data_IF_532614137487
#
_entry.id   IF_532614137487
#
_cell.length_a   1.000
_cell.length_b   1.000
_cell.length_c   1.000
_cell.angle_alpha   90.00
_cell.angle_beta   90.00
_cell.angle_gamma   90.00
#
_symmetry.space_group_name_H-M   'P 1'
#
loop_
_entity.id
_entity.type
_entity.pdbx_description
1 polymer ?
#
# COMPACT_ATOMS: atom_id res chain seq x y z
N UNK A 1 22.47 -5.95 -15.06
CA UNK A 1 22.92 -6.70 -15.74
C UNK A 1 23.44 -8.04 -14.70
N UNK A 2 23.39 -9.31 -15.13
CA UNK A 2 23.91 -10.55 -14.80
C UNK A 2 25.10 -10.93 -15.14
N UNK A 3 25.96 -11.07 -14.48
CA UNK A 3 27.66 -11.29 -14.19
C UNK A 3 27.57 -13.16 -14.67
N UNK A 4 28.54 -13.34 -15.34
CA UNK A 4 28.73 -15.22 -15.64
C UNK A 4 29.08 -15.84 -13.77
N UNK A 5 29.18 -15.30 -12.83
CA UNK A 5 29.24 -15.70 -11.38
C UNK A 5 27.99 -15.62 -10.54
N UNK A 6 27.25 -15.52 -11.30
CA UNK A 6 25.98 -14.71 -10.64
C UNK A 6 25.63 -13.24 -9.96
N UNK A 7 26.76 -12.90 -9.75
CA UNK A 7 26.37 -11.25 -9.01
C UNK A 7 26.29 -10.45 -9.52
N UNK A 8 25.63 -9.31 -9.41
CA UNK A 8 24.94 -8.06 -10.36
C UNK A 8 25.98 -7.05 -10.22
N UNK A 9 25.60 -6.37 -11.34
CA UNK A 9 25.84 -4.92 -11.73
C UNK A 9 24.58 -3.78 -12.15
N UNK A 10 24.47 -3.31 -11.08
CA UNK A 10 22.88 -2.41 -10.62
C UNK A 10 23.83 -0.88 -11.27
N UNK A 11 23.58 -0.33 -12.37
CA UNK A 11 23.39 0.93 -12.63
C UNK A 11 22.51 2.07 -12.29
N UNK A 12 23.02 3.22 -11.94
CA UNK A 12 22.20 4.00 -11.36
C UNK A 12 22.66 5.53 -12.06
N UNK A 13 21.42 6.85 -12.47
CA UNK A 13 22.30 7.92 -12.52
C UNK A 13 23.17 8.56 -11.72
N UNK A 14 23.58 7.66 -10.54
CA UNK A 14 24.51 8.64 -9.71
C UNK A 14 25.94 7.38 -9.39
N UNK A 15 25.66 6.19 -9.30
CA UNK A 15 26.60 4.98 -9.84
C UNK A 15 26.34 3.85 -10.26
N UNK A 16 27.54 3.31 -10.43
CA UNK A 16 27.44 1.69 -10.59
C UNK A 16 27.84 0.79 -9.64
N UNK A 17 26.77 -0.07 -9.08
CA UNK A 17 27.35 -0.88 -7.91
C UNK A 17 27.23 -2.71 -8.19
N UNK A 18 28.37 -2.88 -7.92
CA UNK A 18 28.46 -4.86 -7.93
C UNK A 18 28.13 -5.22 -6.96
N UNK A 19 27.02 -6.05 -6.85
CA UNK A 19 26.25 -6.64 -5.63
C UNK A 19 26.16 -8.09 -5.95
N UNK A 20 25.80 -8.75 -4.99
CA UNK A 20 26.14 -10.57 -4.98
C UNK A 20 23.84 -10.72 -4.97
N UNK A 21 23.71 -9.64 -4.60
CA UNK A 21 21.60 -10.67 -4.56
C UNK A 21 21.26 -8.89 -4.66
N UNK A 22 20.17 -8.73 -5.45
CA UNK A 22 19.18 -7.75 -5.61
C UNK A 22 17.87 -8.30 -4.89
N UNK A 23 17.30 -7.13 -4.49
CA UNK A 23 16.02 -6.81 -4.24
C UNK A 23 15.07 -6.20 -4.82
N UNK A 24 13.83 -6.40 -5.29
CA UNK A 24 13.35 -5.97 -6.00
C UNK A 24 11.70 -5.66 -4.92
N UNK A 25 12.15 -4.31 -4.29
CA UNK A 25 11.05 -4.13 -3.55
C UNK A 25 10.46 -2.61 -3.36
N UNK A 26 10.54 -2.72 -5.02
CA UNK A 26 9.82 -1.29 -5.43
C UNK A 26 8.44 -0.44 -5.37
N UNK A 27 7.53 -1.55 -4.53
CA UNK A 27 6.19 -1.12 -4.58
C UNK A 27 5.86 -1.39 -5.98
N UNK A 28 4.56 -0.10 -6.51
CA UNK A 28 4.17 0.26 -7.43
C UNK A 28 4.91 -0.15 -8.69
N UNK A 29 6.10 0.65 -8.64
CA UNK A 29 7.40 0.08 -9.89
C UNK A 29 7.76 -0.89 -9.65
N UNK A 30 8.28 -1.70 -9.55
CA UNK A 30 8.46 -3.33 -9.34
C UNK A 30 8.55 -3.74 -10.80
N UNK A 31 7.43 -3.68 -11.52
CA UNK A 31 6.89 -3.83 -12.81
C UNK A 31 8.11 -3.24 -13.75
N UNK A 32 8.63 -1.81 -13.08
CA UNK A 32 8.92 -1.40 -14.53
C UNK A 32 10.79 -1.68 -14.13
N UNK A 33 10.71 -2.30 -12.69
CA UNK A 33 12.19 -2.94 -12.63
C UNK A 33 12.22 -4.11 -13.06
N UNK A 34 11.51 -4.92 -13.17
CA UNK A 34 11.40 -6.21 -13.77
C UNK A 34 11.63 -5.61 -15.76
N UNK A 35 10.69 -4.58 -15.71
CA UNK A 35 10.85 -4.59 -17.92
C UNK A 35 12.63 -4.09 -18.13
N UNK A 36 13.31 -3.38 -16.94
CA UNK A 36 14.65 -2.97 -17.41
C UNK A 36 15.53 -4.49 -17.42
N UNK A 37 15.17 -6.02 -16.80
CA UNK A 37 15.53 -7.30 -17.05
C UNK A 37 14.62 -8.46 -18.76
N UNK A 38 13.63 -7.15 -19.25
CA UNK A 38 13.17 -7.45 -20.26
C UNK A 38 12.04 -8.70 -19.60
N UNK A 39 11.93 -8.56 -18.50
CA UNK A 39 10.49 -9.29 -17.48
C UNK A 39 9.41 -8.95 -17.40
N UNK A 40 8.43 -9.51 -17.41
CA UNK A 40 7.03 -9.01 -17.08
C UNK A 40 6.93 -9.35 -15.35
N UNK A 41 6.16 -8.21 -14.70
CA UNK A 41 5.37 -8.64 -13.08
C UNK A 41 4.16 -8.19 -13.53
N UNK A 42 3.56 -9.31 -13.34
CA UNK A 42 2.03 -9.03 -13.58
C UNK A 42 1.52 -8.10 -11.89
N UNK A 43 1.29 -6.82 -12.12
CA UNK A 43 1.01 -5.86 -11.03
C UNK A 43 0.39 -4.77 -11.52
N UNK A 44 -0.98 -4.59 -11.15
CA UNK A 44 -1.95 -3.76 -11.10
C UNK A 44 -1.58 -2.86 -9.56
N UNK A 45 -1.39 -0.73 -10.14
CA UNK A 45 -1.64 -0.22 -9.21
C UNK A 45 -3.09 0.17 -9.11
N UNK A 46 -3.56 0.32 -7.81
CA UNK A 46 -4.86 0.74 -7.06
C UNK A 46 -5.03 1.85 -6.76
N UNK A 47 -5.60 2.75 -6.92
CA UNK A 47 -5.90 4.19 -5.52
C UNK A 47 -6.38 3.55 -4.55
N UNK A 48 -5.99 3.84 -3.45
CA UNK A 48 -6.46 3.18 -2.13
C UNK A 48 -6.53 3.99 -0.54
N UNK A 49 -7.07 4.35 -0.21
CA UNK A 49 -7.23 4.78 0.80
C UNK A 49 -7.68 4.87 2.14
N UNK A 50 -7.43 5.80 3.41
CA UNK A 50 -7.61 5.15 4.67
C UNK A 50 -7.94 6.66 5.66
N UNK A 51 -8.37 6.91 6.18
CA UNK A 51 -8.75 7.64 7.21
C UNK A 51 -8.27 8.09 8.79
N UNK A 52 -7.80 8.79 9.40
CA UNK A 52 -7.75 9.13 10.13
C UNK A 52 -8.72 10.04 11.26
N UNK A 53 -8.96 9.47 12.15
CA UNK A 53 -10.23 10.57 13.34
C UNK A 53 -9.19 11.88 13.84
N UNK A 54 -10.32 12.71 13.99
CA UNK A 54 -9.30 13.39 15.24
C UNK A 54 -9.18 12.43 16.66
N UNK A 55 -9.07 13.29 17.43
CA UNK A 55 -8.58 12.48 19.07
C UNK A 55 -9.80 12.31 19.26
N UNK A 56 -9.93 11.03 20.14
CA UNK A 56 -10.88 10.84 20.66
C UNK A 56 -10.70 10.07 22.52
N UNK A 57 -11.46 11.45 23.26
CA UNK A 57 -10.70 11.11 25.07
C UNK A 57 -10.91 9.88 25.15
N UNK A 58 -11.66 9.14 25.05
CA UNK A 58 -11.96 7.67 25.62
C UNK A 58 -10.94 6.73 25.34
N UNK A 59 -10.15 7.41 23.99
CA UNK A 59 -9.24 6.25 23.92
C UNK A 59 -7.60 6.62 24.51
N UNK A 60 -7.49 8.36 24.86
CA UNK A 60 -6.80 8.69 25.19
C UNK A 60 -6.81 8.43 26.62
N UNK A 61 -7.84 8.10 27.64
CA UNK A 61 -8.01 7.09 28.88
C UNK A 61 -7.23 5.85 29.10
N UNK A 62 -7.62 5.49 28.07
CA UNK A 62 -7.00 3.61 28.02
C UNK A 62 -5.61 3.11 28.58
N UNK A 63 -5.40 2.36 29.42
CA UNK A 63 -4.17 2.09 29.78
C UNK A 63 -3.38 1.02 28.72
N UNK A 64 -4.40 0.44 27.82
CA UNK A 64 -3.73 -0.77 26.70
C UNK A 64 -4.03 -0.49 25.68
N UNK A 65 -3.74 -0.29 24.42
CA UNK A 65 -4.45 0.20 22.86
C UNK A 65 -5.55 -1.40 23.03
N UNK A 66 -6.43 -0.73 21.93
CA UNK A 66 -7.23 -1.64 21.64
C UNK A 66 -6.74 -2.81 20.71
N UNK A 67 -7.50 -4.19 20.65
CA UNK A 67 -7.55 -5.08 19.89
C UNK A 67 -7.37 -4.56 17.95
N UNK A 68 -6.72 -4.26 17.16
CA UNK A 68 -7.01 -4.31 15.42
C UNK A 68 -8.81 -5.15 15.41
N UNK A 69 -9.67 -4.59 14.74
CA UNK A 69 -10.83 -4.90 14.41
C UNK A 69 -10.59 -4.67 12.92
N UNK A 70 -11.15 -6.47 12.40
CA UNK A 70 -11.76 -6.30 11.14
C UNK A 70 -13.00 -6.72 10.58
N UNK A 71 -13.72 -5.85 9.97
CA UNK A 71 -15.04 -6.07 9.87
C UNK A 71 -15.09 -7.10 8.18
N UNK A 72 -15.41 -8.12 7.98
CA UNK A 72 -15.29 -9.08 6.82
C UNK A 72 -16.26 -8.61 6.03
N UNK A 73 -17.77 -8.28 6.77
CA UNK A 73 -19.04 -8.44 5.83
C UNK A 73 -19.03 -6.89 5.72
N UNK A 74 -18.57 -6.01 5.62
CA UNK A 74 -18.71 -4.46 5.35
C UNK A 74 -17.39 -3.93 4.74
N UNK A 75 -16.09 -4.82 4.83
CA UNK A 75 -15.08 -4.68 4.24
C UNK A 75 -13.87 -3.43 4.57
N UNK A 76 -13.74 -3.61 6.01
CA UNK A 76 -12.95 -2.71 6.52
C UNK A 76 -12.29 -2.90 7.69
N UNK A 77 -11.18 -2.44 8.23
CA UNK A 77 -10.09 -2.79 9.14
C UNK A 77 -10.44 -1.57 10.22
N UNK A 78 -10.05 -1.36 11.65
CA UNK A 78 -10.66 -0.72 12.45
C UNK A 78 -9.26 -0.75 13.89
N UNK A 79 -8.23 0.21 13.72
CA UNK A 79 -7.00 0.54 14.95
C UNK A 79 -6.78 1.37 14.81
N UNK A 80 -6.55 1.19 16.30
CA UNK A 80 -6.26 2.31 17.26
C UNK A 80 -4.79 3.00 16.79
N UNK A 81 -4.27 4.10 16.53
CA UNK A 81 -3.62 4.79 16.17
C UNK A 81 -3.12 5.95 17.38
N UNK A 82 -2.49 5.96 18.38
CA UNK A 82 -2.28 6.76 19.78
C UNK A 82 -3.61 7.24 20.31
N UNK A 83 -4.50 8.22 20.03
CA UNK A 83 -5.68 8.36 20.63
C UNK A 83 -6.46 9.03 19.33
N UNK A 84 -6.62 8.22 18.50
CA UNK A 84 -7.18 8.17 17.10
C UNK A 84 -7.13 6.69 16.25
N UNK A 85 -8.55 6.57 15.94
CA UNK A 85 -8.86 5.55 15.03
C UNK A 85 -8.04 5.92 13.49
N UNK A 86 -7.49 4.46 13.26
CA UNK A 86 -7.19 4.22 11.49
C UNK A 86 -8.74 3.68 11.09
N UNK A 87 -9.42 4.11 10.37
CA UNK A 87 -10.21 3.38 9.43
C UNK A 87 -9.72 3.09 8.00
N UNK A 88 -9.57 1.91 7.73
CA UNK A 88 -8.76 1.61 6.30
C UNK A 88 -9.92 0.56 5.56
N UNK A 89 -10.80 1.14 4.77
CA UNK A 89 -11.81 0.52 4.22
C UNK A 89 -10.75 -0.87 2.81
N UNK A 90 -11.30 -1.92 2.76
CA UNK A 90 -11.01 -2.50 1.21
C UNK A 90 -11.89 -2.39 0.37
N UNK A 91 -11.76 -0.96 -0.28
CA UNK A 91 -12.73 -0.35 -1.38
C UNK A 91 -12.82 -1.75 -2.69
N UNK A 92 -14.34 -1.92 -3.05
CA UNK A 92 -14.57 -2.85 -3.58
C UNK A 92 -14.27 -2.38 -5.34
N UNK A 93 -14.71 -1.15 -5.50
CA UNK A 93 -14.55 -0.17 -6.35
C UNK A 93 -13.23 1.04 -6.52
N UNK A 94 -12.18 0.66 -5.82
CA UNK A 94 -10.92 0.99 -5.68
C UNK A 94 -10.58 1.05 -7.67
N UNK A 95 -10.04 2.42 -7.71
CA UNK A 95 -9.71 2.77 -9.04
C UNK A 95 -8.19 1.77 -9.75
N UNK A 96 -8.27 1.67 -11.07
CA UNK A 96 -6.76 0.87 -11.17
C UNK A 96 -6.32 2.18 -12.19
N UNK A 97 -5.07 2.37 -11.76
CA UNK A 97 -4.49 3.92 -12.06
C UNK A 97 -2.85 3.24 -12.89
N UNK A 98 -2.53 4.38 -14.32
CA UNK A 98 -1.67 3.96 -14.27
C UNK A 98 -1.45 2.40 -15.60
N UNK A 99 -2.65 2.53 -16.16
CA UNK A 99 -2.88 1.46 -16.91
C UNK A 99 -1.49 1.80 -18.69
N UNK A 100 -1.28 2.86 -18.61
CA UNK A 100 -0.48 3.05 -19.74
C UNK A 100 0.84 3.48 -19.51
N UNK A 101 1.50 3.12 -18.16
CA UNK A 101 2.55 3.83 -17.30
C UNK A 101 2.72 4.63 -16.57
N UNK A 102 3.45 4.63 -15.49
CA UNK A 102 3.27 5.50 -14.15
C UNK A 102 4.15 6.98 -14.42
N UNK A 103 3.74 7.82 -14.33
CA UNK A 103 4.03 9.26 -14.66
C UNK A 103 6.05 9.64 -14.06
N UNK A 104 6.77 10.25 -14.49
CA UNK A 104 7.95 9.86 -13.76
C UNK A 104 8.07 10.70 -13.02
N UNK A 105 7.57 11.70 -12.98
CA UNK A 105 7.34 13.04 -11.73
C UNK A 105 6.67 12.29 -10.64
N UNK A 106 6.24 11.12 -10.42
CA UNK A 106 5.13 10.59 -9.28
C UNK A 106 6.20 9.85 -8.12
N UNK A 107 6.29 10.90 -7.63
CA UNK A 107 7.57 10.05 -6.47
C UNK A 107 6.89 10.55 -4.99
N UNK A 108 6.72 9.54 -3.75
CA UNK A 108 6.13 10.11 -2.75
C UNK A 108 5.16 11.04 -2.61
N UNK A 109 4.44 11.00 -3.76
CA UNK A 109 2.83 11.86 -3.41
C UNK A 109 1.74 10.97 -2.95
N UNK A 110 0.62 11.82 -2.77
CA UNK A 110 -0.44 11.05 -2.42
C UNK A 110 -1.50 12.03 -3.37
N UNK A 111 -2.91 11.19 -3.59
CA UNK A 111 -3.41 11.90 -4.28
C UNK A 111 -4.66 12.40 -3.40
N UNK A 112 -5.56 13.58 -4.17
CA UNK A 112 -6.55 14.23 -3.34
C UNK A 112 -7.51 12.93 -2.78
N UNK A 113 -8.19 13.63 -1.28
CA UNK A 113 -9.21 12.37 -0.85
C UNK A 113 -10.20 12.65 -1.47
N UNK A 114 -10.91 11.27 -1.40
CA UNK A 114 -12.20 10.95 -2.37
C UNK A 114 -12.89 10.08 -1.12
N UNK A 115 -13.53 11.37 -0.28
CA UNK A 115 -14.43 11.08 0.71
C UNK A 115 -15.92 10.23 0.55
N UNK A 116 -16.60 10.65 -0.71
CA UNK A 116 -17.55 10.05 -1.73
C UNK A 116 -17.49 7.90 -1.62
N UNK A 117 -15.97 7.74 -1.43
CA UNK A 117 -15.15 6.44 -1.80
C UNK A 117 -15.56 5.57 0.01
N UNK A 118 -15.42 6.39 1.10
CA UNK A 118 -14.98 5.67 2.10
C UNK A 118 -16.45 5.95 3.04
N UNK A 119 -17.25 7.28 2.05
CA UNK A 119 -18.63 6.87 3.15
C UNK A 119 -19.26 5.47 3.38
N UNK A 120 -19.56 4.90 2.58
CA UNK A 120 -20.32 3.80 3.00
C UNK A 120 -19.44 2.87 4.43
N UNK A 121 -18.24 2.62 4.57
CA UNK A 121 -17.66 1.87 5.11
C UNK A 121 -17.08 2.85 6.36
N UNK A 122 -17.29 4.50 6.30
CA UNK A 122 -17.52 5.33 7.53
C UNK A 122 -19.32 5.13 8.49
N UNK A 123 -20.09 4.83 7.31
CA UNK A 123 -21.18 4.67 8.43
C UNK A 123 -21.53 3.67 9.08
N UNK A 124 -21.03 2.21 8.13
CA UNK A 124 -20.65 1.10 8.70
C UNK A 124 -20.01 0.89 9.82
N UNK A 125 -18.57 1.23 9.56
CA UNK A 125 -17.78 1.39 10.51
C UNK A 125 -18.92 2.17 12.15
N UNK A 126 -19.23 2.86 12.14
CA UNK A 126 -20.44 4.01 13.29
C UNK A 126 -21.02 3.41 13.41
N UNK A 127 -21.66 2.47 12.68
CA UNK A 127 -23.09 1.34 13.31
C UNK A 127 -22.41 0.27 14.55
N UNK A 128 -21.55 0.07 13.98
CA UNK A 128 -20.90 -0.99 15.11
C UNK A 128 -19.52 -0.46 16.13
N UNK A 129 -18.84 0.70 16.16
CA UNK A 129 -18.17 1.93 17.18
C UNK A 129 -18.44 3.34 16.82
N UNK A 130 -19.90 3.22 17.69
CA UNK A 130 -20.13 4.85 17.71
C UNK A 130 -19.41 6.06 17.74
N UNK A 131 -18.50 5.99 18.37
CA UNK A 131 -17.37 6.96 18.53
C UNK A 131 -17.23 7.12 17.38
N UNK A 132 -16.52 6.49 16.16
CA UNK A 132 -16.68 6.65 14.72
C UNK A 132 -17.30 7.45 14.14
N UNK A 133 -19.01 7.46 14.44
CA UNK A 133 -19.56 8.72 14.14
C UNK A 133 -19.83 9.80 14.51
N UNK A 134 -19.17 9.78 15.93
CA UNK A 134 -19.10 10.99 16.42
C UNK A 134 -17.80 11.81 16.65
N UNK A 135 -17.07 11.18 16.01
CA UNK A 135 -15.46 11.58 15.61
C UNK A 135 -15.27 12.06 14.53
N UNK A 136 -14.58 13.63 14.53
CA UNK A 136 -13.67 14.07 12.98
C UNK A 136 -12.96 13.48 12.30
N UNK A 137 -13.16 13.78 11.03
CA UNK A 137 -12.06 13.44 10.07
C UNK A 137 -10.53 14.30 10.53
N UNK A 138 -9.59 13.90 10.78
CA UNK A 138 -7.99 14.80 10.91
C UNK A 138 -7.84 14.05 9.48
N UNK A 139 -7.65 13.69 8.88
CA UNK A 139 -6.70 13.35 7.66
C UNK A 139 -7.21 11.91 6.77
N UNK A 140 -7.24 12.62 5.48
CA UNK A 140 -7.29 10.87 4.57
C UNK A 140 -6.15 10.79 4.02
N UNK A 141 -5.62 9.87 3.93
CA UNK A 141 -4.30 9.13 2.93
C UNK A 141 -5.05 8.37 1.87
N UNK A 142 -4.96 9.17 0.84
CA UNK A 142 -5.17 8.31 -0.67
C UNK A 142 -3.66 8.07 -1.45
N UNK A 143 -3.45 7.14 -1.72
CA UNK A 143 -2.22 6.55 -2.17
C UNK A 143 -2.50 5.26 -3.61
N UNK A 144 -1.22 4.69 -3.87
CA UNK A 144 -0.84 3.94 -4.65
C UNK A 144 -0.94 2.81 -3.98
N UNK A 145 -1.36 1.54 -4.47
CA UNK A 145 -0.85 -0.20 -3.86
C UNK A 145 -1.20 -0.95 -4.85
N UNK A 146 -0.17 -1.39 -5.39
CA UNK A 146 0.29 -2.74 -6.20
C UNK A 146 -0.58 -3.91 -5.90
N UNK A 147 -0.99 -4.62 -6.53
CA UNK A 147 -1.51 -5.78 -6.48
C UNK A 147 -1.19 -6.77 -7.21
N UNK A 148 -1.13 -8.18 -6.08
CA UNK A 148 -0.95 -9.49 -7.47
C UNK A 148 -1.90 -9.62 -8.20
N UNK A 149 -2.29 -10.76 -9.00
CA UNK A 149 -3.49 -10.97 -9.78
C UNK A 149 -4.18 -11.93 -8.40
N UNK A 150 -3.27 -12.65 -7.56
CA UNK A 150 -4.02 -13.79 -6.79
C UNK A 150 -4.14 -12.77 -5.48
N UNK A 151 -3.98 -11.46 -5.03
CA UNK A 151 -3.74 -11.04 -3.55
C UNK A 151 -2.66 -10.65 -3.10
N UNK A 152 -1.95 -11.92 -3.27
CA UNK A 152 -0.90 -11.89 -2.13
C UNK A 152 0.37 -11.28 -3.19
N UNK A 153 1.51 -11.16 -1.44
CA UNK A 153 3.04 -10.63 -2.12
C UNK A 153 3.26 -11.27 -2.96
N UNK A 154 4.21 -10.72 -3.76
CA UNK A 154 5.65 -11.42 -4.60
C UNK A 154 6.62 -11.75 -3.59
N UNK A 155 6.62 -12.79 -3.14
CA UNK A 155 8.12 -12.70 -2.17
C UNK A 155 9.11 -14.61 -2.68
N UNK A 156 10.24 -14.30 -2.79
CA UNK A 156 11.04 -15.04 -2.95
C UNK A 156 11.82 -14.93 -4.65
N UNK A 157 12.57 -15.96 -4.85
CA UNK A 157 13.44 -15.62 -5.97
C UNK A 157 12.69 -15.70 -6.94
N UNK A 158 13.04 -14.42 -8.28
CA UNK A 158 12.81 -14.83 -9.46
C UNK A 158 13.37 -15.66 -10.24
N UNK A 159 12.09 -16.39 -11.05
CA UNK A 159 12.31 -17.81 -11.55
C UNK A 159 13.01 -17.69 -13.34
N UNK A 160 14.57 -18.64 -12.89
CA UNK A 160 15.34 -17.91 -14.07
C UNK A 160 16.55 -17.28 -14.08
N UNK A 161 16.08 -16.16 -12.66
CA UNK A 161 17.42 -15.58 -12.22
C UNK A 161 17.88 -15.57 -11.18
N UNK A 162 18.83 -15.94 -10.89
CA UNK A 162 19.85 -16.36 -9.78
C UNK A 162 20.30 -14.72 -8.42
N UNK A 163 20.22 -15.44 -7.51
CA UNK A 163 20.39 -13.98 -6.86
C UNK A 163 19.63 -12.63 -7.23
N UNK A 164 18.20 -12.71 -7.70
CA UNK A 164 17.43 -11.99 -7.86
C UNK A 164 16.24 -12.27 -7.22
N UNK A 165 15.43 -11.44 -6.05
CA UNK A 165 14.43 -11.32 -5.36
C UNK A 165 13.11 -10.29 -5.01
N UNK A 166 12.01 -10.70 -4.87
CA UNK A 166 10.54 -9.89 -4.47
C UNK A 166 10.50 -9.82 -3.34
#
# INVERSE_FOLDING_TARGET
EQKPNHEWIVTTDKATIECEMVLNAAGYRAGEVMALLGRHLPIMTMAHQYLVTEEIPELAALSKPLPLLRDVDTSYYLRQERHSYILGPYEWQSTAMWLDGIPDDFAGKLWPAELERLEPQILDAGERVPLIAEAGIARVVNGPIPYAPDGNPYLGPERGLRNFFH
#
